data_IF_220871225580
#
_entry.id   IF_220871225580
#
_cell.length_a   1.000
_cell.length_b   1.000
_cell.length_c   1.000
_cell.angle_alpha   90.00
_cell.angle_beta   90.00
_cell.angle_gamma   90.00
#
_symmetry.space_group_name_H-M   'P 1'
#
loop_
_entity.id
_entity.type
_entity.pdbx_description
1 polymer ?
#
# COMPACT_ATOMS: atom_id res chain seq x y z
N UNK A 1 49.69 -21.45 17.13
CA UNK A 1 48.57 -20.56 16.30
C UNK A 1 47.96 -20.94 15.83
N UNK A 2 47.00 -21.45 16.56
CA UNK A 2 46.01 -22.36 16.03
C UNK A 2 44.96 -21.29 15.56
N UNK A 3 44.58 -21.07 14.33
CA UNK A 3 43.54 -20.48 13.66
C UNK A 3 42.07 -20.92 13.59
N UNK A 4 40.90 -20.25 14.59
CA UNK A 4 39.99 -20.74 15.09
C UNK A 4 39.29 -20.81 13.38
N UNK A 5 39.18 -22.35 12.76
CA UNK A 5 38.62 -22.47 11.93
C UNK A 5 37.30 -22.59 11.82
N UNK A 6 36.51 -23.00 12.86
CA UNK A 6 35.02 -22.61 13.80
C UNK A 6 34.89 -21.17 13.52
N UNK A 7 35.45 -20.64 13.57
CA UNK A 7 35.13 -18.79 13.41
C UNK A 7 34.41 -18.37 12.39
N UNK A 8 35.28 -18.54 11.12
CA UNK A 8 34.54 -18.51 9.25
C UNK A 8 33.44 -18.96 9.02
N UNK A 9 33.39 -20.31 9.63
CA UNK A 9 31.91 -21.37 9.47
C UNK A 9 30.68 -20.87 9.84
N UNK A 10 30.99 -20.24 11.03
CA UNK A 10 29.89 -19.56 11.97
C UNK A 10 29.60 -18.13 10.89
N UNK A 11 30.80 -17.68 10.50
CA UNK A 11 30.59 -16.09 10.07
C UNK A 11 30.03 -16.25 8.53
N UNK A 12 30.47 -17.18 7.61
CA UNK A 12 30.08 -17.41 6.31
C UNK A 12 28.01 -17.82 6.59
N UNK A 13 27.99 -18.63 7.47
CA UNK A 13 26.28 -19.22 7.69
C UNK A 13 25.97 -17.87 8.35
N UNK A 14 26.14 -17.11 9.00
CA UNK A 14 25.59 -16.05 9.52
C UNK A 14 25.33 -14.75 8.30
N UNK A 15 26.17 -14.29 7.10
CA UNK A 15 26.35 -13.50 6.14
C UNK A 15 25.43 -13.98 5.47
N UNK A 16 25.14 -15.95 5.07
CA UNK A 16 24.37 -16.53 4.12
C UNK A 16 22.94 -16.38 4.85
N UNK A 17 22.78 -16.03 5.60
CA UNK A 17 21.10 -16.16 6.65
C UNK A 17 20.61 -14.81 6.37
N UNK A 18 21.57 -13.61 6.58
CA UNK A 18 21.19 -12.23 6.59
C UNK A 18 20.86 -11.86 5.16
N UNK A 19 21.40 -12.21 3.98
CA UNK A 19 21.22 -12.19 2.80
C UNK A 19 19.88 -13.06 2.39
N UNK A 20 19.71 -13.89 2.42
CA UNK A 20 18.41 -14.51 2.76
C UNK A 20 17.24 -13.81 3.53
N UNK A 21 17.71 -13.34 4.36
CA UNK A 21 16.82 -12.09 5.19
C UNK A 21 16.07 -10.98 4.39
N UNK A 22 17.24 -10.39 3.89
CA UNK A 22 17.10 -9.29 3.34
C UNK A 22 16.24 -9.22 1.82
N UNK A 23 16.57 -10.46 1.09
CA UNK A 23 15.99 -10.64 0.12
C UNK A 23 14.33 -11.51 0.18
N UNK A 24 13.68 -11.78 1.47
CA UNK A 24 12.50 -12.20 2.50
C UNK A 24 12.05 -10.81 2.36
N UNK A 25 12.73 -9.81 2.73
CA UNK A 25 12.27 -8.25 3.42
C UNK A 25 12.00 -7.49 1.95
N UNK A 26 13.11 -7.93 1.16
CA UNK A 26 12.42 -6.63 -0.23
C UNK A 26 11.16 -7.66 -1.19
N UNK A 27 11.08 -9.20 -1.23
CA UNK A 27 10.29 -9.41 -1.80
C UNK A 27 8.78 -9.20 -1.37
N UNK A 28 8.73 -9.18 0.41
CA UNK A 28 7.71 -8.74 1.24
C UNK A 28 6.70 -7.34 0.79
N UNK A 29 8.15 -6.16 0.77
CA UNK A 29 7.98 -5.15 0.21
C UNK A 29 7.32 -4.55 -1.18
N UNK A 30 7.87 -5.81 -1.76
CA UNK A 30 6.93 -5.49 -3.27
C UNK A 30 5.56 -6.27 -3.48
N UNK A 31 5.50 -7.26 -2.48
CA UNK A 31 3.82 -7.36 -2.59
C UNK A 31 3.11 -6.21 -1.63
N UNK A 32 3.65 -6.23 -1.01
CA UNK A 32 2.87 -5.15 0.11
C UNK A 32 2.55 -3.85 -0.71
N UNK A 33 3.71 -3.54 -2.05
CA UNK A 33 3.01 -2.38 -2.46
C UNK A 33 2.54 -2.71 -3.74
N UNK A 34 2.29 -3.64 -4.35
CA UNK A 34 1.52 -4.41 -5.16
C UNK A 34 -0.28 -4.51 -4.03
N UNK A 35 -0.19 -4.73 -3.30
CA UNK A 35 -1.43 -4.49 -2.74
C UNK A 35 -2.08 -3.49 -2.23
N UNK A 36 -0.91 -2.51 -1.42
CA UNK A 36 -1.36 -1.07 -1.83
C UNK A 36 -1.85 -0.55 -3.38
N UNK A 37 -1.47 -1.18 -4.23
CA UNK A 37 -2.24 -0.60 -5.18
C UNK A 37 -3.44 -1.08 -5.88
N UNK A 38 -3.05 -2.34 -5.58
CA UNK A 38 -4.46 -3.22 -5.99
C UNK A 38 -5.72 -2.59 -4.52
N UNK A 39 -5.54 -2.75 -3.38
CA UNK A 39 -6.29 -2.10 -2.42
C UNK A 39 -7.02 -0.30 -3.14
N UNK A 40 -6.47 0.26 -3.18
CA UNK A 40 -6.40 1.78 -3.93
C UNK A 40 -7.54 1.80 -5.01
N UNK A 41 -6.65 0.76 -6.27
CA UNK A 41 -7.94 0.77 -7.18
C UNK A 41 -9.58 0.38 -7.08
N UNK A 42 -9.72 -0.80 -5.84
CA UNK A 42 -10.71 -1.18 -5.47
C UNK A 42 -11.82 -0.17 -4.48
N UNK A 43 -11.01 0.57 -4.06
CA UNK A 43 -11.35 2.24 -3.04
C UNK A 43 -11.92 2.85 -4.12
N UNK A 44 -10.86 3.39 -5.40
CA UNK A 44 -11.50 3.93 -6.00
C UNK A 44 -12.64 3.78 -7.15
N UNK A 45 -12.71 1.97 -7.41
CA UNK A 45 -14.27 1.74 -8.07
C UNK A 45 -15.12 2.01 -6.85
N UNK A 46 -15.04 1.32 -6.03
CA UNK A 46 -16.32 1.89 -4.71
C UNK A 46 -16.61 2.89 -4.55
N UNK A 47 -15.67 3.86 -4.78
CA UNK A 47 -15.90 5.28 -4.35
C UNK A 47 -16.91 5.94 -5.86
N UNK A 48 -16.80 5.34 -7.08
CA UNK A 48 -17.56 5.70 -7.96
C UNK A 48 -18.94 4.77 -8.02
N UNK A 49 -19.26 3.70 -7.63
CA UNK A 49 -20.03 2.79 -7.51
C UNK A 49 -20.99 3.60 -6.48
N UNK A 50 -20.34 3.85 -5.28
CA UNK A 50 -21.22 4.93 -4.04
C UNK A 50 -21.80 5.86 -4.17
N UNK A 51 -20.85 6.61 -5.09
CA UNK A 51 -21.54 7.61 -6.08
C UNK A 51 -22.33 8.06 -6.71
N UNK A 52 -22.64 6.96 -7.77
CA UNK A 52 -23.68 6.52 -8.85
C UNK A 52 -24.79 5.84 -8.47
N UNK A 53 -24.85 4.89 -6.96
CA UNK A 53 -26.18 5.04 -6.36
C UNK A 53 -26.56 5.83 -5.39
N UNK A 54 -25.73 7.51 -5.57
CA UNK A 54 -26.54 8.43 -4.47
C UNK A 54 -26.88 7.90 -3.02
N UNK A 55 -25.89 7.21 -2.38
CA UNK A 55 -25.69 7.08 -1.18
C UNK A 55 -25.02 7.61 -0.08
N UNK A 56 -23.99 8.77 -0.63
CA UNK A 56 -23.41 9.77 -0.07
C UNK A 56 -22.88 10.72 -0.62
N UNK A 57 -23.71 11.88 -0.05
CA UNK A 57 -23.41 13.69 -0.10
C UNK A 57 -21.86 13.17 0.15
N UNK A 58 -21.06 13.59 -0.48
CA UNK A 58 -19.03 13.78 -0.74
C UNK A 58 -19.07 14.91 0.75
N UNK A 59 -18.21 14.62 1.42
CA UNK A 59 -18.27 15.63 2.73
C UNK A 59 -17.00 16.86 2.12
N UNK A 60 -16.22 16.35 1.01
CA UNK A 60 -15.23 16.94 0.49
C UNK A 60 -15.35 17.68 -0.79
N UNK A 61 -15.60 18.88 -0.63
CA UNK A 61 -15.74 19.72 -1.55
C UNK A 61 -15.03 19.44 -3.29
N UNK A 62 -13.97 19.30 -2.81
CA UNK A 62 -12.65 18.53 -3.96
C UNK A 62 -13.49 17.39 -4.70
N UNK A 63 -13.62 16.70 -3.48
CA UNK A 63 -13.97 15.14 -4.55
C UNK A 63 -14.98 15.42 -5.35
N UNK A 64 -15.93 16.28 -4.46
CA UNK A 64 -17.10 16.42 -5.15
C UNK A 64 -16.97 17.08 -6.75
N UNK A 65 -16.54 18.00 -6.70
CA UNK A 65 -16.22 19.08 -8.06
C UNK A 65 -15.83 18.47 -9.15
N UNK A 66 -14.27 17.55 -8.85
CA UNK A 66 -13.64 16.42 -9.48
C UNK A 66 -14.17 15.12 -9.87
N UNK A 67 -15.35 14.49 -9.54
CA UNK A 67 -16.65 14.09 -9.84
C UNK A 67 -17.52 14.48 -10.70
N UNK A 68 -18.03 15.65 -10.79
CA UNK A 68 -18.88 16.76 -11.51
C UNK A 68 -18.29 16.94 -12.63
N UNK A 69 -16.69 16.52 -12.96
CA UNK A 69 -16.23 16.82 -13.85
C UNK A 69 -16.48 15.97 -14.57
N UNK A 70 -15.51 15.19 -14.41
CA UNK A 70 -15.29 13.31 -14.51
C UNK A 70 -14.79 12.03 -13.55
N UNK A 71 -15.66 11.19 -13.61
CA UNK A 71 -15.54 9.92 -13.00
C UNK A 71 -13.93 9.44 -13.42
N UNK A 72 -13.30 9.59 -14.41
CA UNK A 72 -12.08 8.80 -14.89
C UNK A 72 -10.96 9.76 -14.37
N UNK A 73 -11.52 11.38 -14.54
CA UNK A 73 -9.97 12.21 -13.93
C UNK A 73 -10.36 11.91 -12.77
N UNK A 74 -11.28 11.87 -11.72
CA UNK A 74 -11.01 11.25 -10.69
C UNK A 74 -10.38 10.18 -10.09
N UNK A 75 -10.76 8.76 -10.94
CA UNK A 75 -10.14 7.78 -11.05
C UNK A 75 -8.44 7.58 -11.60
N UNK A 76 -8.22 8.38 -12.25
CA UNK A 76 -6.73 8.56 -12.59
C UNK A 76 -5.60 9.41 -11.65
N UNK A 77 -6.48 10.33 -10.89
CA UNK A 77 -6.00 11.06 -9.87
C UNK A 77 -5.55 9.86 -8.69
N UNK A 78 -6.55 9.64 -8.06
CA UNK A 78 -6.80 8.51 -7.06
C UNK A 78 -5.95 7.06 -7.24
N UNK A 79 -5.73 6.84 -8.77
CA UNK A 79 -4.60 5.61 -8.86
C UNK A 79 -2.98 6.33 -9.18
N UNK A 80 -2.90 7.44 -9.80
CA UNK A 80 -1.47 7.97 -9.68
C UNK A 80 -0.84 8.26 -8.62
N UNK A 81 -1.49 8.91 -7.47
CA UNK A 81 -0.82 9.26 -6.88
C UNK A 81 -0.04 8.13 -5.92
N UNK A 82 -0.69 7.25 -5.71
CA UNK A 82 -0.55 5.66 -4.84
C UNK A 82 0.76 5.01 -5.71
N UNK A 83 0.43 4.97 -7.34
CA UNK A 83 1.56 4.68 -8.03
C UNK A 83 3.12 5.27 -7.74
N UNK A 84 2.52 6.63 -8.19
CA UNK A 84 3.88 7.63 -7.81
C UNK A 84 4.62 7.52 -6.22
N UNK A 85 3.90 7.12 -5.55
CA UNK A 85 4.08 6.93 -4.04
C UNK A 85 5.14 5.82 -3.91
N UNK A 86 4.58 4.59 -4.42
CA UNK A 86 5.33 3.34 -3.93
C UNK A 86 6.16 2.94 -5.13
N UNK A 87 6.20 4.06 -6.35
CA UNK A 87 7.69 3.58 -7.34
C UNK A 87 8.79 4.68 -6.38
N UNK A 88 8.28 5.80 -5.80
CA UNK A 88 9.81 6.41 -5.56
C UNK A 88 9.96 5.89 -3.91
N UNK A 89 8.82 4.77 -3.10
CA UNK A 89 9.50 4.02 -2.11
C UNK A 89 10.33 2.92 -2.67
N UNK A 90 9.63 2.19 -3.45
CA UNK A 90 10.38 1.38 -4.24
C UNK A 90 12.30 1.92 -4.82
N UNK A 91 11.86 3.17 -5.40
CA UNK A 91 13.90 3.68 -5.66
C UNK A 91 14.25 3.80 -4.83
N UNK A 92 13.76 4.29 -3.23
CA UNK A 92 14.19 5.00 -2.49
C UNK A 92 14.75 3.42 -0.98
N UNK A 93 14.12 1.99 -1.19
CA UNK A 93 14.30 1.75 -0.69
C UNK A 93 15.36 0.87 -0.06
N UNK A 94 16.40 1.47 -0.47
CA UNK A 94 18.16 0.92 -0.41
C UNK A 94 18.30 1.78 0.64
N UNK A 95 17.69 2.90 0.74
CA UNK A 95 18.99 4.34 1.45
C UNK A 95 18.27 4.11 2.67
N UNK A 96 16.70 4.14 2.78
CA UNK A 96 15.59 4.28 4.08
C UNK A 96 15.26 3.20 4.54
N UNK A 97 16.05 2.68 5.78
CA UNK A 97 16.03 1.57 6.67
C UNK A 97 14.60 1.04 7.08
N UNK A 98 13.80 2.91 7.17
CA UNK A 98 12.16 2.75 7.91
C UNK A 98 11.20 2.97 6.56
N UNK A 99 11.60 2.39 5.13
CA UNK A 99 10.53 2.33 4.38
C UNK A 99 9.75 1.32 4.56
N UNK A 100 10.11 0.00 5.47
CA UNK A 100 9.55 -0.88 5.52
C UNK A 100 8.51 -0.52 6.59
N UNK A 101 8.12 -0.32 7.61
CA UNK A 101 7.69 0.59 8.31
C UNK A 101 6.52 1.33 7.92
N UNK A 102 7.37 1.94 7.35
CA UNK A 102 6.07 3.43 6.20
C UNK A 102 5.37 2.51 5.79
N UNK A 103 5.85 1.49 4.48
CA UNK A 103 4.69 0.92 3.99
C UNK A 103 3.73 -0.08 4.35
N UNK A 104 3.92 -0.80 5.71
CA UNK A 104 3.38 -1.54 6.83
C UNK A 104 2.26 -0.14 6.98
N UNK A 105 2.22 0.37 7.52
CA UNK A 105 1.96 2.08 8.26
C UNK A 105 0.39 2.13 6.81
N UNK A 106 0.80 2.48 6.09
CA UNK A 106 0.14 2.87 4.97
C UNK A 106 -0.80 1.98 4.17
N UNK A 107 -0.15 0.33 4.33
CA UNK A 107 -0.86 -0.25 4.21
C UNK A 107 -1.92 -0.97 4.88
N UNK A 108 -1.69 -0.66 6.33
CA UNK A 108 -3.08 -0.91 7.59
C UNK A 108 -4.17 0.53 7.55
N UNK A 109 -3.66 1.32 7.05
CA UNK A 109 -4.52 2.65 6.80
C UNK A 109 -5.64 2.52 5.56
N UNK A 110 -4.81 2.22 4.54
CA UNK A 110 -5.29 1.92 3.43
C UNK A 110 -6.35 0.45 3.45
N UNK A 111 -5.98 -0.65 3.89
CA UNK A 111 -7.25 -1.94 4.57
C UNK A 111 -8.62 -1.30 5.10
N UNK A 112 -8.06 -0.38 6.30
CA UNK A 112 -9.28 0.27 7.16
C UNK A 112 -9.99 0.94 6.31
N UNK A 113 -9.85 2.24 5.40
CA UNK A 113 -10.30 2.89 4.59
C UNK A 113 -11.10 1.81 3.46
N UNK A 114 -10.70 1.06 2.97
CA UNK A 114 -11.21 -0.13 1.88
C UNK A 114 -11.98 -0.87 2.76
N UNK A 115 -12.09 -1.46 3.98
CA UNK A 115 -13.18 -2.04 4.38
C UNK A 115 -14.21 -1.22 5.45
N UNK A 116 -14.10 0.10 5.78
CA UNK A 116 -15.16 0.69 6.03
C UNK A 116 -15.38 1.41 5.10
N UNK A 117 -15.57 1.55 3.56
CA UNK A 117 -16.30 1.74 2.63
C UNK A 117 -16.83 0.39 2.17
N UNK A 118 -16.72 -0.51 2.40
CA UNK A 118 -16.91 -1.83 1.62
C UNK A 118 -18.05 -2.23 3.09
N UNK A 119 -17.94 -2.10 4.15
CA UNK A 119 -19.34 -1.89 5.10
C UNK A 119 -20.19 -1.26 4.86
N UNK A 120 -19.94 -0.08 4.62
CA UNK A 120 -21.06 0.84 4.40
C UNK A 120 -22.03 1.10 2.91
N UNK A 121 -21.17 -0.18 1.79
CA UNK A 121 -21.93 -1.19 0.74
C UNK A 121 -22.83 -1.77 1.42
N UNK A 122 -22.27 -2.79 2.53
CA UNK A 122 -22.94 -4.14 2.88
C UNK A 122 -23.96 -3.99 4.16
N UNK A 123 -24.01 -3.04 4.88
CA UNK A 123 -24.87 -2.37 5.76
C UNK A 123 -26.12 -1.54 5.21
N UNK A 124 -27.02 -2.03 5.13
CA UNK A 124 -28.49 -0.97 5.04
C UNK A 124 -28.48 0.25 5.67
N UNK A 125 -28.30 1.26 4.79
CA UNK A 125 -28.43 2.95 5.69
C UNK A 125 -29.85 3.11 6.16
N UNK A 126 -30.23 2.22 7.43
CA UNK A 126 -31.71 2.49 7.85
C UNK A 126 -30.87 2.81 9.20
N UNK A 127 -30.74 4.57 9.41
CA UNK A 127 -30.86 5.27 10.42
C UNK A 127 -31.17 6.82 9.72
#
# INVERSE_FOLDING_TARGET
MAKFQGSDRRGLQRRRRDRRAEARAEARLFWLLWLVGFLNFTDAAQTVYLLNVRFMVEANRLMAFLLDHSPYIFWMYKTLVPTLGCVLLWRYRRRVRWIHGAVVTVFAVYVTVVMRSFLYMLLPQHL
#
